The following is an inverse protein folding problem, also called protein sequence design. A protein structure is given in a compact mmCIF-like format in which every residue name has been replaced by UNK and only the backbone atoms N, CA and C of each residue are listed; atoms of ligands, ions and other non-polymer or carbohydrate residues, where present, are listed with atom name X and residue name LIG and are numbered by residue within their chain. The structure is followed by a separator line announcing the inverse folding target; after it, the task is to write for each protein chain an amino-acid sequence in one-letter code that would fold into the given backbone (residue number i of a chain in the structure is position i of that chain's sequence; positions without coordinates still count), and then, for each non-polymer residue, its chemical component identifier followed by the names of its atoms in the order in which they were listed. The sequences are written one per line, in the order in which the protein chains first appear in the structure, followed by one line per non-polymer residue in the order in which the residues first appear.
data_IF_957131530351
#
_entry.id   IF_957131530351
#
_cell.length_a   1.000
_cell.length_b   1.000
_cell.length_c   1.000
_cell.angle_alpha   90.00
_cell.angle_beta   90.00
_cell.angle_gamma   90.00
#
_symmetry.space_group_name_H-M   'P 1'
#
loop_
_entity.id
_entity.type
_entity.pdbx_description
1 polymer ?
#
# COMPACT_ATOMS: atom_id res chain seq x y z
N UNK A 1 -11.83 -5.20 -11.05
CA UNK A 1 -13.48 -5.30 -10.13
C UNK A 1 -14.10 -5.61 -11.83
N UNK A 2 -15.11 -6.35 -11.72
CA UNK A 2 -15.86 -6.13 -13.12
C UNK A 2 -16.66 -5.29 -13.35
N UNK A 3 -16.57 -4.24 -14.45
CA UNK A 3 -16.94 -2.65 -14.27
C UNK A 3 -18.51 -2.97 -14.78
N UNK A 4 -19.15 -3.77 -15.24
CA UNK A 4 -20.94 -3.48 -15.00
C UNK A 4 -21.68 -3.58 -13.45
N UNK A 5 -20.34 -4.56 -12.80
CA UNK A 5 -20.86 -4.78 -11.11
C UNK A 5 -20.67 -3.55 -10.51
N UNK A 6 -19.81 -3.06 -10.49
CA UNK A 6 -19.32 -1.53 -10.03
C UNK A 6 -19.54 -0.32 -10.43
N UNK A 7 -20.61 -0.51 -11.90
CA UNK A 7 -21.24 0.51 -12.52
C UNK A 7 -23.08 0.52 -11.99
N UNK A 8 -23.55 -0.34 -11.19
CA UNK A 8 -24.51 -1.03 -10.53
C UNK A 8 -24.52 -0.99 -9.63
N UNK A 9 -23.40 -0.86 -8.21
CA UNK A 9 -23.05 -1.10 -7.23
C UNK A 9 -23.54 0.50 -7.17
N UNK A 10 -22.35 1.50 -8.29
CA UNK A 10 -22.81 2.64 -7.74
C UNK A 10 -24.10 3.78 -7.77
N UNK A 11 -24.85 3.14 -8.99
CA UNK A 11 -26.41 3.02 -9.11
C UNK A 11 -27.00 3.08 -7.76
N UNK A 12 -26.93 2.19 -7.48
CA UNK A 12 -27.19 1.09 -5.88
C UNK A 12 -27.37 2.58 -4.92
N UNK A 13 -25.95 2.70 -4.67
CA UNK A 13 -25.36 3.67 -3.61
C UNK A 13 -25.58 5.18 -3.48
N UNK A 14 -26.31 5.87 -5.53
CA UNK A 14 -26.38 6.80 -5.80
C UNK A 14 -24.99 7.55 -5.88
N UNK A 15 -23.81 6.87 -6.41
CA UNK A 15 -23.06 7.86 -6.19
C UNK A 15 -22.70 7.71 -7.57
N UNK A 16 -21.78 8.57 -8.81
CA UNK A 16 -21.44 8.80 -9.56
C UNK A 16 -20.18 7.58 -9.70
N UNK A 17 -20.24 6.82 -10.79
CA UNK A 17 -18.88 5.71 -11.16
C UNK A 17 -17.99 6.85 -12.19
N UNK A 18 -16.50 6.51 -11.59
CA UNK A 18 -15.24 6.87 -12.15
C UNK A 18 -15.53 7.01 -13.83
N UNK A 19 -14.94 7.96 -14.24
CA UNK A 19 -14.60 7.74 -15.80
C UNK A 19 -13.35 8.72 -15.62
N UNK A 20 -12.97 7.96 -17.39
CA UNK A 20 -11.30 8.47 -17.32
C UNK A 20 -11.67 9.81 -18.07
N UNK A 21 -11.01 11.04 -17.88
CA UNK A 21 -10.66 12.67 -18.07
C UNK A 21 -10.78 12.76 -19.15
N UNK A 22 -11.75 13.18 -19.32
CA UNK A 22 -12.79 13.87 -20.77
C UNK A 22 -13.03 12.80 -21.69
N UNK A 23 -13.57 11.56 -21.18
CA UNK A 23 -14.97 10.71 -21.89
C UNK A 23 -15.31 10.47 -20.97
N UNK A 24 -16.67 9.81 -21.82
CA UNK A 24 -17.52 8.57 -21.34
C UNK A 24 -17.16 7.72 -21.02
N UNK A 25 -16.30 7.03 -20.94
CA UNK A 25 -15.67 5.98 -20.60
C UNK A 25 -15.47 5.69 -18.94
N UNK A 26 -15.96 4.80 -18.64
CA UNK A 26 -15.73 4.26 -17.08
C UNK A 26 -14.55 3.72 -16.96
N UNK A 27 -14.30 4.32 -15.86
CA UNK A 27 -12.35 3.27 -14.95
C UNK A 27 -13.09 2.14 -14.28
N UNK A 28 -12.22 1.05 -14.34
CA UNK A 28 -11.59 0.28 -13.32
C UNK A 28 -11.75 0.64 -12.14
N UNK A 29 -12.49 0.06 -10.81
CA UNK A 29 -12.15 0.47 -9.75
C UNK A 29 -11.02 -1.31 -9.48
N UNK A 30 -9.97 -0.70 -8.54
CA UNK A 30 -8.85 -0.80 -8.15
C UNK A 30 -8.61 -1.26 -6.86
N UNK A 31 -8.11 -2.21 -6.02
CA UNK A 31 -7.78 -2.37 -4.82
C UNK A 31 -6.33 -2.47 -4.56
N UNK A 32 -5.63 -2.15 -3.66
CA UNK A 32 -4.18 -1.93 -3.67
C UNK A 32 -3.67 -2.99 -3.35
N UNK A 33 -4.27 -3.95 -1.80
CA UNK A 33 -3.96 -4.80 -2.23
C UNK A 33 -4.97 -6.04 -1.57
N UNK A 34 -4.59 -7.25 -2.29
CA UNK A 34 -5.62 -8.70 -1.74
C UNK A 34 -4.60 -9.20 -1.16
N UNK A 35 -4.96 -9.45 0.10
CA UNK A 35 -3.92 -10.04 0.88
C UNK A 35 -4.88 -11.81 0.80
N UNK A 36 -3.85 -12.71 0.83
CA UNK A 36 -4.71 -14.12 1.34
C UNK A 36 -3.53 -14.49 2.48
N UNK A 37 -4.19 -14.77 3.68
CA UNK A 37 -3.53 -15.13 4.53
C UNK A 37 -3.71 -16.61 4.87
N UNK A 38 -2.98 -17.37 5.36
CA UNK A 38 -2.77 -18.50 5.59
C UNK A 38 -2.69 -18.86 7.00
N UNK A 39 -3.68 -19.00 7.95
CA UNK A 39 -3.62 -19.72 9.16
C UNK A 39 -2.98 -20.79 9.87
N UNK A 40 -2.34 -20.90 10.47
CA UNK A 40 -1.38 -22.49 11.16
C UNK A 40 -2.65 -23.14 11.00
N UNK A 41 -3.95 -23.70 11.48
CA UNK A 41 -4.80 -23.97 11.06
C UNK A 41 -5.35 -24.60 9.63
N UNK A 42 -4.53 -24.28 9.08
CA UNK A 42 -4.78 -24.08 7.22
C UNK A 42 -5.79 -23.96 6.72
N UNK A 43 -6.68 -22.40 7.15
CA UNK A 43 -7.50 -22.62 6.64
C UNK A 43 -7.03 -20.66 5.80
N UNK A 44 -7.50 -20.48 4.74
CA UNK A 44 -7.09 -19.51 4.16
C UNK A 44 -8.73 -18.21 4.36
N UNK A 45 -7.85 -16.96 5.00
CA UNK A 45 -8.90 -15.96 5.31
C UNK A 45 -7.63 -14.50 3.83
N UNK A 46 -8.96 -14.52 3.46
CA UNK A 46 -8.83 -13.32 2.36
C UNK A 46 -9.29 -11.82 3.13
N UNK A 47 -8.29 -10.68 2.50
CA UNK A 47 -8.03 -9.29 3.48
C UNK A 47 -8.02 -8.29 1.89
N UNK A 48 -9.20 -7.29 1.96
CA UNK A 48 -8.61 -6.14 0.69
C UNK A 48 -8.04 -4.63 1.87
N UNK A 49 -7.24 -4.35 0.92
CA UNK A 49 -6.73 -3.31 1.77
C UNK A 49 -6.55 -1.90 0.50
N UNK A 50 -6.76 -0.77 0.82
CA UNK A 50 -6.79 0.26 -0.12
C UNK A 50 -5.39 1.31 1.06
N UNK A 51 -4.82 2.04 0.33
CA UNK A 51 -4.03 2.98 0.80
C UNK A 51 -4.60 4.13 0.16
N UNK A 52 -4.50 5.42 1.21
CA UNK A 52 -4.77 6.69 0.99
C UNK A 52 -3.56 7.73 1.49
N UNK A 53 -3.69 8.86 1.03
CA UNK A 53 -2.68 9.73 1.94
C UNK A 53 -3.59 10.46 3.15
N UNK A 54 -3.30 10.84 3.91
CA UNK A 54 -3.73 11.58 4.94
C UNK A 54 -4.52 13.00 4.03
N UNK A 55 -3.82 14.09 3.26
CA UNK A 55 -3.79 14.61 2.44
C UNK A 55 -5.31 14.56 1.77
N UNK A 56 -5.34 13.21 0.85
CA UNK A 56 -6.03 12.92 0.34
C UNK A 56 -7.58 12.74 0.69
N UNK A 57 -7.96 12.31 2.00
CA UNK A 57 -8.84 12.25 3.09
C UNK A 57 -9.14 13.87 3.70
N UNK A 58 -8.62 14.52 3.64
CA UNK A 58 -8.27 15.89 3.82
C UNK A 58 -8.71 16.81 3.01
N UNK A 59 -8.29 17.23 1.99
CA UNK A 59 -8.42 17.72 1.05
C UNK A 59 -9.50 18.26 0.02
N UNK A 60 -9.07 19.01 -1.05
CA UNK A 60 -10.58 19.14 -1.82
C UNK A 60 -11.14 18.27 -2.87
N UNK A 61 -10.66 17.49 -3.02
CA UNK A 61 -10.90 15.92 -3.05
C UNK A 61 -11.45 14.86 -2.48
N UNK A 62 -11.32 14.55 -1.44
CA UNK A 62 -12.25 14.42 -0.15
C UNK A 62 -13.63 13.65 -0.54
N UNK A 63 -14.31 14.36 -1.15
CA UNK A 63 -15.56 13.80 -1.12
C UNK A 63 -15.42 13.07 -2.23
N UNK A 64 -14.80 13.44 -3.17
CA UNK A 64 -14.76 12.16 -4.88
C UNK A 64 -14.04 11.07 -4.43
N UNK A 65 -13.07 11.11 -3.10
CA UNK A 65 -11.98 9.66 -2.95
C UNK A 65 -13.14 8.72 -1.65
N UNK A 66 -13.70 9.78 -0.74
CA UNK A 66 -14.32 8.59 0.00
C UNK A 66 -15.61 8.00 -1.08
N UNK A 67 -16.38 8.82 -1.89
CA UNK A 67 -16.98 7.81 -2.89
C UNK A 67 -16.39 6.83 -3.60
N UNK A 68 -15.56 6.98 -3.75
CA UNK A 68 -15.07 5.37 -4.86
C UNK A 68 -14.16 4.49 -3.53
N UNK A 69 -13.68 4.73 -2.21
CA UNK A 69 -13.59 4.36 -1.08
C UNK A 69 -14.54 3.30 -0.49
N UNK A 70 -16.09 3.82 -0.90
CA UNK A 70 -17.07 3.37 -0.21
C UNK A 70 -17.69 2.49 -1.44
N UNK A 71 -17.40 2.49 -2.66
CA UNK A 71 -17.69 1.67 -3.52
C UNK A 71 -16.86 0.34 -3.21
N UNK A 72 -15.56 0.38 -3.06
CA UNK A 72 -14.81 -0.25 -3.36
C UNK A 72 -15.03 -1.59 -1.91
N UNK A 73 -15.15 -0.96 -0.44
CA UNK A 73 -15.58 -1.01 0.14
C UNK A 73 -17.25 -1.92 0.42
N UNK A 74 -17.71 -1.80 -0.48
CA UNK A 74 -19.38 -2.20 -0.70
C UNK A 74 -18.89 -3.59 -1.62
N UNK A 75 -17.96 -3.14 -2.65
CA UNK A 75 -18.08 -4.39 -3.32
C UNK A 75 -17.13 -5.57 -2.90
N UNK A 76 -16.28 -5.16 -1.62
CA UNK A 76 -15.74 -6.34 -0.61
C UNK A 76 -16.45 -7.50 0.24
N UNK A 77 -17.21 -6.21 1.33
CA UNK A 77 -17.84 -7.02 1.95
C UNK A 77 -19.35 -7.71 1.35
N UNK A 78 -19.92 -7.25 -0.23
CA UNK A 78 -21.23 -7.89 -0.56
C UNK A 78 -20.22 -9.62 -0.54
N UNK A 79 -18.95 -9.20 -0.52
CA UNK A 79 -18.30 -10.88 -0.85
C UNK A 79 -17.97 -11.51 0.09
N UNK A 80 -18.07 -11.02 1.62
CA UNK A 80 -17.72 -11.40 2.41
C UNK A 80 -16.34 -11.54 3.05
N UNK A 81 -15.59 -10.62 2.08
CA UNK A 81 -14.29 -10.47 2.25
C UNK A 81 -13.98 -9.26 2.94
N UNK A 82 -12.75 -8.95 4.25
CA UNK A 82 -12.66 -8.02 4.62
C UNK A 82 -12.43 -6.74 4.14
N UNK A 83 -12.50 -5.16 4.67
CA UNK A 83 -11.87 -4.50 3.82
C UNK A 83 -11.52 -3.24 4.74
N UNK A 84 -10.01 -2.57 4.69
CA UNK A 84 -9.55 -1.91 5.43
C UNK A 84 -8.81 -1.14 4.51
N UNK A 85 -8.92 0.46 4.96
CA UNK A 85 -8.06 1.56 5.21
C UNK A 85 -6.98 1.81 5.76
N UNK A 86 -6.09 1.92 5.04
CA UNK A 86 -4.83 2.31 5.85
C UNK A 86 -4.33 4.03 5.10
N UNK A 87 -3.54 4.63 5.77
CA UNK A 87 -2.75 5.65 5.47
C UNK A 87 -1.40 5.69 6.35
N UNK A 88 -0.57 6.82 5.55
CA UNK A 88 0.43 7.34 5.85
C UNK A 88 0.79 7.17 7.48
N UNK A 89 -0.47 7.12 8.32
CA UNK A 89 -0.24 7.38 9.58
C UNK A 89 -0.01 6.15 10.51
N UNK A 90 -0.45 5.03 9.42
CA UNK A 90 -0.38 3.53 10.30
C UNK A 90 0.51 2.89 9.96
N UNK A 91 1.67 3.67 9.15
CA UNK A 91 2.69 3.17 9.35
C UNK A 91 4.22 3.74 9.79
N UNK A 92 5.02 2.65 10.42
CA UNK A 92 6.02 2.95 11.68
C UNK A 92 7.17 4.10 11.14
N UNK A 93 7.39 5.49 11.40
CA UNK A 93 8.35 6.04 10.68
C UNK A 93 9.61 5.34 10.54
N UNK A 94 10.32 4.78 11.46
CA UNK A 94 11.20 4.51 11.01
C UNK A 94 11.59 3.45 10.11
N UNK A 95 10.46 2.77 9.58
CA UNK A 95 10.01 1.66 8.38
C UNK A 95 10.30 2.46 7.08
N UNK A 96 9.41 3.57 7.45
CA UNK A 96 9.48 4.75 5.93
C UNK A 96 10.73 5.03 5.87
N UNK A 97 11.58 5.50 6.94
CA UNK A 97 12.97 6.33 6.66
C UNK A 97 13.94 5.34 5.91
N UNK A 98 13.65 3.76 6.40
CA UNK A 98 14.63 2.79 6.13
C UNK A 98 14.43 2.53 4.51
N UNK A 99 12.88 2.02 4.61
CA UNK A 99 12.52 2.23 2.98
C UNK A 99 13.31 3.21 1.88
N UNK A 100 12.41 4.66 2.31
CA UNK A 100 13.30 5.76 1.75
C UNK A 100 15.03 5.89 1.29
N UNK A 101 15.63 5.35 2.60
CA UNK A 101 17.48 4.92 1.93
C UNK A 101 17.75 3.96 1.56
N UNK A 102 16.65 3.19 1.56
CA UNK A 102 17.29 1.91 0.55
C UNK A 102 16.66 2.15 -0.95
N UNK A 103 15.66 2.89 -1.34
CA UNK A 103 15.40 3.20 -2.39
C UNK A 103 15.83 3.84 -3.12
N UNK A 104 17.38 4.94 -3.03
CA UNK A 104 18.00 5.45 -3.33
C UNK A 104 19.03 4.44 -4.18
N UNK A 105 18.98 3.42 -3.51
CA UNK A 105 19.88 2.20 -3.90
C UNK A 105 19.26 1.58 -4.84
N UNK A 106 17.99 1.73 -5.09
CA UNK A 106 17.70 1.01 -6.41
C UNK A 106 17.45 1.09 -7.30
N UNK A 107 17.78 2.67 -7.96
CA UNK A 107 18.03 3.14 -8.90
C UNK A 107 19.65 3.24 -9.55
N UNK A 108 20.89 1.96 -8.39
CA UNK A 108 21.93 2.14 -8.98
C UNK A 108 22.35 1.15 -10.51
N UNK A 109 22.57 1.76 -11.33
CA UNK A 109 23.45 0.78 -12.60
C UNK A 109 24.34 -0.44 -11.52
N UNK A 110 24.66 -1.85 -12.50
CA UNK A 110 25.27 -2.10 -11.52
C UNK A 110 26.65 -2.06 -10.99
N UNK A 111 26.48 -1.46 -9.49
CA UNK A 111 27.40 -0.82 -8.87
C UNK A 111 28.74 -1.99 -9.01
N UNK A 112 29.91 -1.39 -8.36
CA UNK A 112 30.68 -2.55 -8.01
C UNK A 112 30.97 -3.09 -6.55
N UNK A 113 30.01 -2.34 -5.76
CA UNK A 113 29.91 -2.90 -4.78
C UNK A 113 28.44 -4.28 -4.40
N UNK A 114 27.81 -4.60 -5.73
CA UNK A 114 26.77 -5.57 -5.61
C UNK A 114 27.31 -6.96 -4.93
N UNK A 115 28.93 -6.85 -5.08
CA UNK A 115 29.69 -8.66 -4.65
C UNK A 115 29.15 -8.20 -2.50
N UNK A 116 29.50 -7.20 -2.56
CA UNK A 116 29.24 -6.26 -0.87
C UNK A 116 28.05 -6.63 -0.20
N UNK A 117 26.83 -7.05 -0.95
CA UNK A 117 25.38 -7.41 -0.47
C UNK A 117 25.28 -7.96 0.43
N UNK A 118 25.96 -9.38 0.46
CA UNK A 118 25.89 -10.47 1.14
C UNK A 118 26.41 -10.35 2.53
N UNK A 119 27.57 -9.67 2.67
CA UNK A 119 28.03 -8.94 4.03
C UNK A 119 27.37 -7.96 4.45
N UNK A 120 27.26 -6.91 3.74
CA UNK A 120 26.38 -6.20 4.40
C UNK A 120 25.20 -6.20 4.89
N UNK A 121 24.43 -7.20 4.68
CA UNK A 121 23.10 -7.96 5.13
C UNK A 121 23.08 -8.78 6.58
N UNK A 122 24.21 -9.52 6.42
CA UNK A 122 24.73 -9.96 7.61
C UNK A 122 25.32 -9.31 8.56
N UNK A 123 25.60 -8.40 8.71
CA UNK A 123 25.89 -6.63 9.09
C UNK A 123 24.88 -6.47 9.70
N UNK A 124 23.72 -5.94 8.98
CA UNK A 124 22.26 -5.80 9.17
C UNK A 124 21.96 -6.74 10.22
N UNK A 125 21.57 -7.69 9.29
CA UNK A 125 20.75 -8.67 11.00
C UNK A 125 21.08 -9.14 12.08
N UNK A 126 22.80 -8.96 12.48
CA UNK A 126 23.19 -9.34 13.26
C UNK A 126 23.37 -7.93 14.43
N UNK A 127 22.93 -6.48 13.82
CA UNK A 127 22.93 -5.55 14.25
C UNK A 127 21.61 -4.56 14.54
N UNK A 128 20.85 -4.90 13.49
CA UNK A 128 20.03 -4.14 13.49
C UNK A 128 19.16 -4.31 14.43
N UNK A 129 18.63 -3.06 15.63
CA UNK A 129 17.81 -3.35 16.09
C UNK A 129 15.77 -2.76 15.66
N UNK A 130 14.74 -2.94 16.13
CA UNK A 130 13.47 -2.84 15.47
C UNK A 130 13.09 -1.56 15.12
N UNK A 131 13.86 -0.59 16.44
CA UNK A 131 13.31 0.78 16.36
C UNK A 131 14.29 1.67 16.18
N UNK A 132 15.31 1.21 15.61
CA UNK A 132 16.48 1.95 15.34
C UNK A 132 16.30 2.23 13.59
N UNK A 133 16.63 3.09 13.13
CA UNK A 133 16.85 3.78 11.72
C UNK A 133 18.30 3.17 11.09
N UNK A 134 17.71 3.07 9.86
CA UNK A 134 19.35 2.25 9.08
C UNK A 134 20.34 2.90 8.83
N UNK A 135 20.14 4.14 8.80
CA UNK A 135 21.47 5.47 8.72
C UNK A 135 22.47 5.37 10.00
N UNK A 136 21.57 5.08 11.27
CA UNK A 136 22.17 5.19 12.19
C UNK A 136 23.00 4.19 12.52
N UNK A 137 22.71 2.90 12.24
CA UNK A 137 23.65 1.80 12.44
C UNK A 137 24.63 1.83 11.16
N UNK A 138 24.80 3.05 10.03
CA UNK A 138 25.58 3.40 9.49
C UNK A 138 27.01 4.07 9.40
N UNK A 139 26.60 5.35 10.58
CA UNK A 139 27.33 6.01 11.19
C UNK A 139 28.15 5.34 12.02
N UNK A 140 27.73 4.94 12.88
CA UNK A 140 28.40 4.11 13.67
C UNK A 140 29.39 2.93 13.24
N UNK A 141 29.49 2.83 11.85
CA UNK A 141 30.52 1.87 11.27
C UNK A 141 31.32 3.17 10.55
N UNK A 142 31.47 4.16 10.69
CA UNK A 142 32.18 5.40 9.83
C UNK A 142 33.15 5.62 10.99
N UNK A 143 33.23 5.24 12.09
CA UNK A 143 34.44 5.50 13.12
C UNK A 143 35.11 4.31 13.05
#
# INVERSE_FOLDING_TARGET
FPQEETAKLAEDLGISHPRYPGTSTLTVITTDFLLTIRHPEGNLEYSAYSIKSSEELQGPERKRTLEKLQLERQYWLARGIRWQLFTDREFDRVRITNIEWLSYLSHLEPTPLAHRIPEFLRFVQNRWRRKTPLFALLEETAT
#
